data_IF_946757842019
#
_entry.id   IF_946757842019
#
_cell.length_a   1.000
_cell.length_b   1.000
_cell.length_c   1.000
_cell.angle_alpha   90.00
_cell.angle_beta   90.00
_cell.angle_gamma   90.00
#
_symmetry.space_group_name_H-M   'P 1'
#
loop_
_entity.id
_entity.type
_entity.pdbx_description
1 polymer ?
#
# COMPACT_ATOMS: atom_id res chain seq x y z
N UNK A 1 1.34 66.98 -49.07
CA UNK A 1 0.37 65.64 -48.55
C UNK A 1 1.73 64.32 -48.40
N UNK A 2 1.88 64.26 -47.19
CA UNK A 2 2.16 62.69 -46.58
C UNK A 2 1.94 62.55 -45.43
N UNK A 3 1.27 62.16 -44.67
CA UNK A 3 0.62 61.29 -43.71
C UNK A 3 1.71 60.28 -43.55
N UNK A 4 2.57 60.24 -42.63
CA UNK A 4 3.48 59.05 -42.44
C UNK A 4 2.38 58.18 -41.73
N UNK A 5 2.15 57.01 -42.37
CA UNK A 5 1.23 56.13 -41.64
C UNK A 5 2.13 55.36 -40.72
N UNK A 6 1.68 55.90 -39.10
CA UNK A 6 2.38 54.51 -37.85
C UNK A 6 1.88 53.20 -37.89
N UNK A 7 2.04 52.55 -38.72
CA UNK A 7 1.65 51.34 -38.40
C UNK A 7 1.90 50.99 -36.38
N UNK A 8 1.48 50.55 -35.98
CA UNK A 8 1.73 49.87 -34.71
C UNK A 8 2.44 48.88 -34.69
N UNK A 9 3.70 48.82 -34.35
CA UNK A 9 4.67 47.72 -33.92
C UNK A 9 3.28 46.37 -33.44
N UNK A 10 3.17 45.21 -33.83
CA UNK A 10 2.59 44.58 -33.16
C UNK A 10 3.87 43.87 -32.30
N UNK A 11 3.64 43.64 -31.12
CA UNK A 11 4.61 43.33 -29.95
C UNK A 11 5.10 42.00 -30.53
N UNK A 12 6.15 41.77 -30.75
CA UNK A 12 6.93 40.01 -31.29
C UNK A 12 5.75 39.48 -30.20
N UNK A 13 5.21 38.25 -31.22
CA UNK A 13 4.74 37.04 -30.33
C UNK A 13 6.16 36.13 -29.82
N UNK A 14 6.52 37.15 -28.08
CA UNK A 14 7.25 36.35 -27.69
C UNK A 14 6.52 35.46 -27.07
N UNK A 15 7.28 34.21 -26.89
CA UNK A 15 6.92 32.68 -25.96
C UNK A 15 7.03 34.03 -24.84
N UNK A 16 5.47 33.41 -24.07
CA UNK A 16 5.43 34.21 -22.52
C UNK A 16 6.06 33.20 -21.79
N UNK A 17 7.08 34.05 -20.86
CA UNK A 17 7.34 33.23 -19.81
C UNK A 17 7.03 31.79 -19.29
N UNK A 18 6.04 31.78 -18.76
CA UNK A 18 5.52 30.96 -17.81
C UNK A 18 5.25 29.90 -19.60
N UNK A 19 4.69 30.09 -20.31
CA UNK A 19 4.80 28.76 -21.75
C UNK A 19 6.09 28.52 -21.54
N UNK A 20 7.34 29.46 -22.02
CA UNK A 20 8.88 29.02 -22.03
C UNK A 20 9.00 28.17 -20.61
N UNK A 21 9.04 27.66 -19.79
CA UNK A 21 9.45 27.24 -18.13
C UNK A 21 8.74 25.90 -18.26
N UNK A 22 7.16 26.11 -18.78
CA UNK A 22 7.04 24.64 -19.11
C UNK A 22 7.26 24.06 -20.00
N UNK A 23 7.98 24.26 -21.30
CA UNK A 23 8.39 23.87 -22.32
C UNK A 23 9.59 23.25 -21.55
N UNK A 24 10.57 24.06 -20.68
CA UNK A 24 11.25 23.63 -20.24
C UNK A 24 11.45 22.44 -19.29
N UNK A 25 10.27 22.51 -18.39
CA UNK A 25 9.87 21.40 -17.90
C UNK A 25 9.55 20.17 -18.52
N UNK A 26 9.17 20.44 -19.61
CA UNK A 26 8.78 19.12 -20.62
C UNK A 26 10.02 18.96 -21.22
N UNK A 27 10.75 19.67 -21.81
CA UNK A 27 12.41 19.16 -22.60
C UNK A 27 13.17 18.64 -21.29
N UNK A 28 12.75 18.71 -19.95
CA UNK A 28 13.97 17.88 -18.84
C UNK A 28 13.03 16.54 -18.61
N UNK A 29 11.99 16.84 -18.31
CA UNK A 29 11.46 15.58 -18.18
C UNK A 29 11.80 14.33 -19.38
N UNK A 30 11.89 14.85 -21.18
CA UNK A 30 11.82 14.08 -22.28
C UNK A 30 13.11 13.90 -22.00
N UNK A 31 14.45 14.23 -21.86
CA UNK A 31 15.34 14.25 -21.69
C UNK A 31 16.07 13.32 -20.81
N UNK A 32 14.94 13.02 -19.47
CA UNK A 32 15.10 11.94 -18.53
C UNK A 32 15.45 10.76 -19.03
N UNK A 33 14.14 10.59 -19.84
CA UNK A 33 13.69 9.11 -20.14
C UNK A 33 14.09 9.16 -21.85
N UNK A 34 15.50 9.27 -22.03
CA UNK A 34 16.01 9.08 -23.54
C UNK A 34 15.01 7.54 -24.53
N UNK A 35 15.05 7.64 -25.54
CA UNK A 35 13.80 6.74 -26.26
C UNK A 35 15.13 5.82 -25.90
N UNK A 36 16.13 6.13 -26.54
CA UNK A 36 16.94 4.36 -26.55
C UNK A 36 17.14 3.53 -24.83
N UNK A 37 17.00 4.33 -24.30
CA UNK A 37 17.21 3.35 -22.92
C UNK A 37 15.17 3.01 -22.00
N UNK A 38 14.52 3.88 -22.90
CA UNK A 38 13.52 3.44 -22.55
C UNK A 38 12.90 2.16 -23.25
N UNK A 39 13.83 1.88 -24.31
CA UNK A 39 13.39 0.91 -25.48
C UNK A 39 14.05 -0.46 -25.18
N UNK A 40 15.54 -0.25 -24.60
CA UNK A 40 16.14 -1.55 -23.88
C UNK A 40 15.40 -1.63 -22.77
N UNK A 41 14.76 -1.05 -22.16
CA UNK A 41 14.24 -1.50 -20.97
C UNK A 41 12.90 -2.53 -21.07
N UNK A 42 12.10 -2.02 -22.17
CA UNK A 42 11.11 -2.63 -22.42
C UNK A 42 11.35 -3.86 -23.38
N UNK A 43 12.76 -3.71 -24.05
CA UNK A 43 12.96 -4.95 -25.21
C UNK A 43 13.75 -6.30 -23.92
N UNK A 44 14.52 -5.63 -23.76
CA UNK A 44 15.68 -6.43 -22.53
C UNK A 44 16.19 -6.46 -21.48
N UNK A 45 14.80 -5.59 -21.04
CA UNK A 45 14.67 -5.93 -19.43
C UNK A 45 15.89 -4.72 -18.40
N UNK A 46 16.43 -4.13 -19.55
CA UNK A 46 17.62 -3.64 -19.07
C UNK A 46 17.23 -2.62 -17.41
N UNK A 47 17.46 -3.03 -16.23
CA UNK A 47 17.62 -2.33 -14.95
C UNK A 47 18.74 -2.20 -14.55
N UNK A 48 18.44 -0.55 -13.93
CA UNK A 48 20.34 -0.25 -13.76
C UNK A 48 20.94 -0.98 -12.60
N UNK A 49 20.58 -1.64 -11.46
CA UNK A 49 21.27 -2.23 -10.83
C UNK A 49 20.36 -3.71 -10.53
N UNK A 50 21.47 -4.16 -9.07
CA UNK A 50 20.51 -5.44 -9.00
C UNK A 50 19.58 -5.53 -8.11
N UNK A 51 19.15 -4.19 -7.39
CA UNK A 51 18.24 -4.06 -6.41
C UNK A 51 17.02 -3.79 -7.42
N UNK A 52 16.75 -2.87 -8.32
CA UNK A 52 15.84 -2.86 -9.10
C UNK A 52 15.30 -4.60 -9.36
N UNK A 53 16.19 -5.34 -10.23
CA UNK A 53 16.60 -6.67 -10.83
C UNK A 53 15.60 -7.49 -9.62
N UNK A 54 16.12 -7.05 -8.44
CA UNK A 54 15.60 -8.26 -6.85
C UNK A 54 14.18 -7.87 -7.29
N UNK A 55 13.60 -6.42 -7.05
CA UNK A 55 12.61 -6.03 -7.04
C UNK A 55 11.83 -6.75 -7.80
N UNK A 56 11.91 -6.54 -9.32
CA UNK A 56 10.88 -6.81 -10.02
C UNK A 56 10.75 -8.97 -9.80
N UNK A 57 11.79 -9.46 -9.45
CA UNK A 57 12.21 -10.68 -9.24
C UNK A 57 11.05 -10.83 -7.50
N UNK A 58 10.14 -10.12 -6.89
CA UNK A 58 9.59 -10.17 -5.88
C UNK A 58 8.49 -9.71 -6.12
N UNK A 59 8.26 -9.08 -7.17
CA UNK A 59 6.70 -8.40 -7.36
C UNK A 59 6.34 -9.98 -8.63
N UNK A 60 7.14 -10.26 -9.65
CA UNK A 60 7.02 -11.30 -10.13
C UNK A 60 6.68 -12.87 -9.18
N UNK A 61 7.02 -12.97 -8.05
CA UNK A 61 7.22 -14.31 -7.32
C UNK A 61 5.77 -14.23 -6.41
N UNK A 62 5.60 -12.39 -6.11
CA UNK A 62 4.12 -12.20 -5.67
C UNK A 62 3.41 -12.26 -6.78
N UNK A 63 2.96 -12.31 -7.84
CA UNK A 63 2.46 -12.56 -8.99
C UNK A 63 2.19 -14.21 -8.88
N UNK A 64 2.99 -14.51 -8.90
CA UNK A 64 3.26 -16.14 -9.40
C UNK A 64 2.84 -16.84 -8.27
N UNK A 65 1.95 -15.89 -7.29
CA UNK A 65 1.16 -16.78 -5.85
C UNK A 65 1.94 -16.58 -4.66
N UNK A 66 3.88 -16.10 -4.48
CA UNK A 66 4.22 -16.19 -3.60
C UNK A 66 3.44 -15.59 -1.82
N UNK A 67 3.51 -15.91 -1.48
CA UNK A 67 2.57 -15.65 -0.10
C UNK A 67 3.32 -13.87 0.32
N UNK A 68 2.13 -13.20 0.42
CA UNK A 68 2.25 -12.09 1.01
C UNK A 68 3.34 -11.74 1.99
N UNK A 69 3.38 -12.71 3.28
CA UNK A 69 4.45 -12.70 4.49
C UNK A 69 5.52 -13.78 3.63
N UNK A 70 5.61 -14.25 2.50
CA UNK A 70 6.47 -15.11 2.64
C UNK A 70 7.79 -14.17 1.46
N UNK A 71 8.36 -13.24 2.40
CA UNK A 71 9.35 -12.61 1.29
C UNK A 71 10.54 -13.44 0.86
N UNK A 72 10.73 -14.72 0.63
CA UNK A 72 12.06 -15.81 1.25
C UNK A 72 12.29 -15.37 -0.83
N UNK A 73 13.64 -15.36 -1.13
CA UNK A 73 14.48 -15.14 -1.84
C UNK A 73 15.21 -16.88 -2.38
N UNK A 74 14.51 -17.79 -2.50
CA UNK A 74 14.81 -18.66 -2.53
C UNK A 74 15.83 -18.95 -4.00
N UNK A 75 16.38 -18.14 -4.62
CA UNK A 75 17.48 -18.13 -5.69
C UNK A 75 19.15 -18.10 -5.23
N UNK A 76 19.04 -17.11 -4.14
CA UNK A 76 20.14 -16.80 -3.42
C UNK A 76 20.94 -17.75 -2.35
N UNK A 77 20.05 -19.22 -1.96
CA UNK A 77 20.47 -20.37 -1.40
C UNK A 77 19.81 -21.20 -1.27
N UNK A 78 19.72 -22.09 -2.51
CA UNK A 78 18.72 -23.03 -2.68
C UNK A 78 19.42 -24.40 -1.69
N UNK A 79 18.14 -24.81 -1.08
CA UNK A 79 16.53 -24.43 -0.33
C UNK A 79 16.33 -23.65 -0.06
N UNK A 80 16.96 -22.97 0.90
CA UNK A 80 16.78 -22.65 2.30
C UNK A 80 16.35 -20.84 1.98
N UNK A 81 16.95 -20.42 0.63
CA UNK A 81 16.45 -19.02 0.24
C UNK A 81 17.23 -18.06 1.30
N UNK A 82 16.46 -16.73 1.11
CA UNK A 82 17.37 -15.73 1.91
C UNK A 82 16.38 -15.24 2.31
N UNK A 83 15.52 -14.49 3.50
CA UNK A 83 14.72 -13.30 3.70
C UNK A 83 15.10 -12.10 2.95
N UNK A 84 14.44 -11.53 2.70
CA UNK A 84 14.26 -10.11 1.76
C UNK A 84 13.65 -8.80 2.96
N UNK A 85 14.79 -8.16 3.37
CA UNK A 85 14.34 -7.12 4.05
C UNK A 85 13.25 -6.04 3.34
N UNK A 86 12.84 -6.16 2.08
CA UNK A 86 12.00 -5.18 2.02
C UNK A 86 10.58 -5.15 2.01
N UNK A 87 9.87 -4.43 2.11
CA UNK A 87 8.51 -4.47 2.71
C UNK A 87 7.60 -4.36 0.85
N UNK A 88 6.27 -5.85 1.45
CA UNK A 88 5.52 -6.03 0.26
C UNK A 88 4.76 -5.42 -0.45
N UNK A 89 4.62 -3.74 0.48
CA UNK A 89 4.13 -2.31 0.41
C UNK A 89 4.30 -2.19 -1.53
N UNK A 90 5.39 -2.25 -1.75
CA UNK A 90 6.19 -1.74 -3.04
C UNK A 90 5.91 -3.00 -3.97
N UNK A 91 5.99 -4.08 -3.54
CA UNK A 91 5.65 -5.27 -4.99
C UNK A 91 3.84 -5.77 -5.34
N UNK A 92 3.39 -5.38 -3.92
CA UNK A 92 1.73 -5.11 -4.23
C UNK A 92 1.64 -4.54 -5.98
N UNK A 93 1.79 -3.03 -5.29
CA UNK A 93 1.14 -2.46 -7.11
C UNK A 93 2.05 -2.61 -8.24
N UNK A 94 3.18 -3.41 -7.83
CA UNK A 94 4.45 -4.23 -9.36
C UNK A 94 3.33 -5.19 -9.87
N UNK A 95 3.22 -5.93 -8.71
CA UNK A 95 2.48 -7.31 -9.30
C UNK A 95 0.88 -7.32 -9.67
N UNK A 96 0.20 -6.33 -9.58
CA UNK A 96 -0.88 -5.75 -9.68
C UNK A 96 -0.61 -5.66 -11.44
N UNK A 97 0.55 -4.56 -11.93
CA UNK A 97 0.26 -4.54 -12.82
C UNK A 97 0.53 -4.88 -13.93
N UNK A 98 2.02 -6.29 -13.39
CA UNK A 98 2.26 -7.31 -14.42
C UNK A 98 1.05 -8.26 -14.72
N UNK A 99 0.26 -8.59 -13.25
CA UNK A 99 -1.11 -9.50 -13.30
C UNK A 99 -1.97 -8.85 -14.43
N UNK A 100 -2.39 -7.75 -14.65
CA UNK A 100 -2.92 -6.89 -15.39
C UNK A 100 -2.59 -7.52 -16.91
N UNK A 101 -1.14 -7.02 -17.06
CA UNK A 101 -0.50 -6.49 -18.03
C UNK A 101 -0.15 -7.45 -18.84
N UNK A 102 0.36 -8.88 -17.69
CA UNK A 102 0.50 -10.23 -18.42
C UNK A 102 -0.65 -10.83 -19.62
N UNK A 103 -1.81 -10.80 -19.46
CA UNK A 103 -2.92 -11.79 -20.45
C UNK A 103 -2.82 -10.75 -21.72
N UNK A 104 -2.43 -9.42 -21.84
CA UNK A 104 -2.86 -8.78 -23.49
C UNK A 104 -1.19 -9.06 -23.95
N UNK A 105 -0.23 -8.88 -23.69
CA UNK A 105 1.18 -8.58 -23.94
C UNK A 105 2.29 -9.56 -23.76
N UNK A 106 1.73 -10.80 -22.96
CA UNK A 106 2.69 -11.56 -22.72
C UNK A 106 3.73 -11.35 -21.46
N UNK A 107 4.30 -12.19 -20.48
CA UNK A 107 5.19 -11.89 -19.55
C UNK A 107 6.32 -11.14 -19.60
N UNK A 108 6.91 -11.41 -20.52
CA UNK A 108 8.56 -10.64 -21.30
C UNK A 108 7.95 -9.44 -21.37
N UNK A 109 7.18 -8.86 -22.11
CA UNK A 109 7.27 -7.32 -22.51
C UNK A 109 6.21 -6.71 -20.93
N UNK A 110 5.28 -7.56 -20.60
CA UNK A 110 4.64 -7.21 -19.31
C UNK A 110 5.92 -6.61 -18.23
N UNK A 111 6.88 -6.94 -18.14
CA UNK A 111 7.49 -6.14 -17.50
C UNK A 111 8.91 -5.29 -17.81
N UNK A 112 8.96 -5.67 -19.35
CA UNK A 112 9.49 -4.13 -19.30
C UNK A 112 8.65 -2.96 -19.70
N UNK A 113 7.77 -3.28 -19.81
CA UNK A 113 6.86 -2.32 -20.07
C UNK A 113 6.50 -1.95 -18.36
N UNK A 114 6.34 -2.19 -16.95
CA UNK A 114 5.90 -2.35 -16.00
C UNK A 114 7.63 -1.30 -15.47
N UNK A 115 8.87 -2.14 -15.63
CA UNK A 115 10.06 -1.43 -15.58
C UNK A 115 10.05 0.04 -16.10
N UNK A 116 9.59 0.30 -17.20
CA UNK A 116 10.33 1.61 -18.07
C UNK A 116 9.18 2.53 -17.79
N UNK A 117 7.63 2.20 -17.19
CA UNK A 117 6.57 3.28 -17.34
C UNK A 117 6.33 3.56 -15.39
N UNK A 118 7.07 2.55 -14.54
CA UNK A 118 6.81 2.70 -13.39
C UNK A 118 7.67 4.04 -12.85
N UNK A 119 8.67 4.34 -13.03
CA UNK A 119 9.29 5.15 -12.78
C UNK A 119 8.47 7.28 -13.29
N UNK A 120 8.51 6.82 -14.80
CA UNK A 120 7.74 8.13 -15.20
C UNK A 120 6.37 8.36 -14.32
N UNK A 121 6.06 7.22 -13.54
CA UNK A 121 4.54 7.58 -13.09
C UNK A 121 4.69 8.13 -11.82
N UNK A 122 5.36 7.85 -11.27
CA UNK A 122 5.80 8.45 -10.42
C UNK A 122 6.79 9.79 -10.50
N UNK A 123 7.36 9.73 -10.76
CA UNK A 123 7.58 11.15 -11.31
C UNK A 123 6.67 12.17 -11.47
N UNK A 124 5.76 12.22 -12.38
CA UNK A 124 4.36 13.07 -12.36
C UNK A 124 3.51 12.58 -11.14
N UNK A 125 3.67 12.13 -10.23
CA UNK A 125 3.37 12.14 -8.69
C UNK A 125 3.96 12.78 -7.92
N UNK A 126 5.68 13.35 -7.87
CA UNK A 126 6.44 13.42 -7.30
C UNK A 126 6.23 15.18 -7.86
N UNK A 127 6.15 15.63 -9.32
CA UNK A 127 6.66 16.73 -9.80
C UNK A 127 5.35 17.76 -8.99
N UNK A 128 3.86 16.88 -9.28
CA UNK A 128 2.59 17.06 -8.47
C UNK A 128 2.63 17.42 -7.37
N UNK A 129 3.16 16.77 -6.72
CA UNK A 129 3.50 16.86 -5.07
C UNK A 129 3.92 18.21 -4.84
N UNK A 130 5.14 18.43 -5.70
CA UNK A 130 6.18 19.20 -5.03
C UNK A 130 5.38 20.36 -6.10
N UNK A 131 4.83 20.72 -7.12
CA UNK A 131 4.21 21.64 -7.67
C UNK A 131 3.16 22.56 -6.16
N UNK A 132 2.42 21.17 -6.50
CA UNK A 132 1.22 21.86 -5.22
C UNK A 132 1.84 22.44 -4.24
N UNK A 133 2.69 21.97 -3.75
CA UNK A 133 3.34 22.35 -2.10
C UNK A 133 3.78 23.53 -2.31
N UNK A 134 4.57 23.83 -2.86
CA UNK A 134 5.17 24.92 -3.23
C UNK A 134 4.23 25.95 -3.95
N UNK A 135 3.66 25.96 -4.46
CA UNK A 135 2.79 26.55 -5.18
C UNK A 135 1.73 27.79 -3.96
N UNK A 136 0.91 26.56 -3.11
CA UNK A 136 0.66 26.95 -1.62
C UNK A 136 1.66 28.05 -1.00
N UNK A 137 2.82 28.14 -1.01
CA UNK A 137 3.65 28.69 -0.02
C UNK A 137 4.15 30.13 -0.79
N UNK A 138 4.57 29.73 -2.24
CA UNK A 138 5.53 30.99 -3.10
C UNK A 138 5.17 30.83 -4.18
N UNK A 139 3.81 30.80 -4.58
CA UNK A 139 3.15 31.04 -5.58
C UNK A 139 3.34 30.36 -7.09
N UNK A 140 3.10 30.31 -8.26
CA UNK A 140 2.45 29.17 -9.29
C UNK A 140 4.40 29.27 -9.84
N UNK A 141 4.87 30.45 -9.83
CA UNK A 141 6.02 30.63 -10.70
C UNK A 141 7.45 29.80 -10.15
N UNK A 142 7.21 29.70 -8.60
CA UNK A 142 8.37 29.33 -7.62
C UNK A 142 7.75 27.85 -8.09
N UNK A 143 6.95 27.52 -7.90
CA UNK A 143 6.41 25.67 -7.86
C UNK A 143 7.10 25.07 -9.40
N UNK A 144 6.98 26.14 -10.30
CA UNK A 144 7.38 25.62 -11.64
C UNK A 144 8.98 25.73 -12.01
N UNK A 145 9.29 26.68 -11.18
CA UNK A 145 10.87 26.66 -10.89
C UNK A 145 11.67 25.34 -9.92
N UNK A 146 10.54 24.75 -8.97
CA UNK A 146 11.06 24.01 -8.27
C UNK A 146 10.82 22.59 -8.55
N UNK A 147 9.74 22.35 -9.69
CA UNK A 147 9.86 20.91 -10.79
C UNK A 147 11.13 21.19 -11.44
N UNK A 148 11.50 22.35 -12.03
CA UNK A 148 12.28 22.58 -13.04
C UNK A 148 13.72 21.61 -12.73
N UNK A 149 13.82 22.70 -11.32
CA UNK A 149 15.42 22.53 -10.29
C UNK A 149 15.66 21.05 -9.73
N UNK A 150 14.17 20.29 -9.48
CA UNK A 150 14.26 19.14 -9.25
C UNK A 150 14.84 18.08 -10.08
N UNK A 151 13.98 18.27 -11.20
CA UNK A 151 14.22 17.23 -12.13
C UNK A 151 16.22 17.23 -12.70
N UNK A 152 16.26 18.50 -12.80
CA UNK A 152 18.87 18.54 -12.44
C UNK A 152 19.18 18.25 -11.39
N UNK A 153 18.20 17.70 -10.16
CA UNK A 153 19.23 17.13 -9.48
C UNK A 153 19.50 15.52 -9.56
N UNK A 154 20.61 15.53 -8.75
CA UNK A 154 21.29 13.92 -9.08
C UNK A 154 20.13 12.47 -8.72
N UNK A 155 19.64 13.31 -7.01
CA UNK A 155 18.89 12.22 -6.50
C UNK A 155 17.92 11.78 -7.64
N UNK A 156 16.76 12.76 -8.50
CA UNK A 156 15.57 12.59 -9.32
C UNK A 156 16.31 12.16 -10.47
N UNK A 157 16.93 12.49 -11.18
CA UNK A 157 17.40 12.18 -12.23
C UNK A 157 17.81 10.33 -12.10
N UNK A 158 18.47 10.05 -10.74
CA UNK A 158 18.71 8.81 -10.80
C UNK A 158 17.69 7.81 -10.16
N UNK A 159 16.75 8.24 -9.47
CA UNK A 159 15.94 7.34 -8.74
C UNK A 159 14.42 6.89 -9.69
N UNK A 160 14.46 8.64 -10.67
CA UNK A 160 13.22 8.46 -11.07
C UNK A 160 13.34 8.01 -12.52
N UNK A 161 14.88 7.44 -13.11
CA UNK A 161 15.06 6.77 -14.62
C UNK A 161 14.23 5.28 -14.75
N UNK A 162 14.63 5.28 -16.08
CA UNK A 162 13.71 3.87 -16.88
C UNK A 162 14.24 2.77 -16.31
N UNK A 163 13.74 2.06 -15.45
CA UNK A 163 13.91 0.62 -15.20
C UNK A 163 14.63 0.91 -13.74
N UNK A 164 14.15 2.10 -13.04
CA UNK A 164 14.27 2.06 -11.62
C UNK A 164 13.12 1.88 -10.69
N UNK A 165 12.87 0.48 -10.73
CA UNK A 165 11.64 -0.24 -9.94
C UNK A 165 11.36 -0.39 -8.43
N UNK A 166 12.84 0.31 -7.87
CA UNK A 166 12.88 0.12 -6.38
C UNK A 166 12.03 1.42 -5.49
N UNK A 167 12.51 0.87 -4.47
CA UNK A 167 11.76 1.82 -3.34
C UNK A 167 11.80 3.33 -2.84
N UNK A 168 12.92 3.60 -3.36
CA UNK A 168 13.51 5.21 -2.97
C UNK A 168 12.32 6.02 -3.74
N UNK A 169 12.15 5.93 -4.68
CA UNK A 169 11.60 7.24 -5.69
C UNK A 169 9.70 6.95 -4.45
N UNK A 170 9.02 5.93 -4.41
CA UNK A 170 8.46 6.62 -3.34
C UNK A 170 8.28 7.18 -2.01
N UNK A 171 9.75 6.53 -1.69
CA UNK A 171 10.03 7.69 0.43
C UNK A 171 10.57 8.64 -0.48
N UNK A 172 11.32 8.97 -1.66
CA UNK A 172 11.35 10.52 -1.85
C UNK A 172 9.84 11.45 -2.27
N UNK A 173 8.75 10.51 -2.71
CA UNK A 173 7.67 11.21 -2.98
C UNK A 173 6.83 11.42 -0.86
N UNK A 174 6.97 10.23 -0.71
CA UNK A 174 6.43 10.48 0.95
C UNK A 174 7.55 11.46 1.98
N UNK A 175 8.53 11.37 1.48
CA UNK A 175 9.55 12.29 2.58
C UNK A 175 8.83 13.89 1.94
N UNK A 176 8.86 14.09 0.60
CA UNK A 176 8.15 15.08 0.17
C UNK A 176 7.42 15.67 0.25
N UNK A 177 6.03 14.92 0.74
CA UNK A 177 4.68 14.94 1.20
C UNK A 177 4.94 15.47 2.66
N UNK A 178 4.98 14.59 3.31
CA UNK A 178 5.94 15.53 4.83
C UNK A 178 6.49 16.39 5.08
N UNK A 179 7.53 16.79 4.16
CA UNK A 179 7.71 18.20 4.22
C UNK A 179 6.93 19.35 3.99
N UNK A 180 6.17 19.26 3.26
CA UNK A 180 4.92 20.05 2.36
C UNK A 180 4.18 20.75 3.18
N UNK A 181 3.70 19.27 3.98
CA UNK A 181 2.95 19.02 4.94
C UNK A 181 3.32 20.33 6.32
N UNK A 182 4.76 19.71 6.70
CA UNK A 182 5.22 20.60 7.48
C UNK A 182 5.17 22.12 7.56
N UNK A 183 5.66 21.96 6.60
CA UNK A 183 5.96 23.93 5.94
C UNK A 183 4.25 24.38 6.26
N UNK A 184 3.10 24.15 5.68
CA UNK A 184 1.69 24.22 5.93
C UNK A 184 1.23 24.26 7.27
N UNK A 185 1.91 23.64 8.52
CA UNK A 185 1.54 23.89 9.49
C UNK A 185 -0.18 22.96 9.62
N UNK A 186 -0.43 23.31 11.08
CA UNK A 186 -1.57 22.93 11.64
C UNK A 186 -2.08 21.31 11.83
N UNK A 187 -2.98 21.00 12.65
CA UNK A 187 -2.92 19.46 12.96
C UNK A 187 -3.61 18.49 11.77
N UNK A 188 -4.07 18.46 10.91
CA UNK A 188 -4.67 18.01 9.90
C UNK A 188 -3.04 17.85 8.38
N UNK A 189 -2.23 18.87 8.64
CA UNK A 189 -0.89 18.95 8.22
C UNK A 189 0.01 17.39 8.42
N UNK A 190 0.04 18.18 10.50
CA UNK A 190 1.21 17.73 10.76
C UNK A 190 0.11 15.84 10.81
N UNK A 191 -0.47 15.21 11.24
CA UNK A 191 -1.26 13.77 11.17
C UNK A 191 -0.46 13.50 9.45
N UNK A 192 -1.19 14.26 8.56
CA UNK A 192 -1.00 13.92 6.96
C UNK A 192 0.83 13.48 7.06
N UNK A 193 1.39 14.39 7.71
CA UNK A 193 3.31 14.69 8.14
C UNK A 193 3.31 13.13 8.73
N UNK A 194 2.89 12.93 9.92
CA UNK A 194 3.16 11.71 10.64
C UNK A 194 3.25 10.65 9.73
N UNK A 195 1.75 9.91 9.45
CA UNK A 195 1.07 9.57 8.19
C UNK A 195 2.26 9.28 7.33
N UNK A 196 2.79 10.26 6.21
CA UNK A 196 3.82 9.89 5.54
C UNK A 196 4.97 9.29 5.93
N UNK A 197 5.37 9.77 7.28
CA UNK A 197 6.33 9.24 7.98
C UNK A 197 6.65 8.01 8.24
N UNK A 198 5.62 7.28 8.69
CA UNK A 198 4.96 5.96 9.31
C UNK A 198 5.22 4.89 7.74
N UNK A 199 4.31 5.43 7.02
CA UNK A 199 4.39 5.12 5.29
C UNK A 199 6.28 4.59 5.24
N UNK A 200 6.41 5.85 5.23
CA UNK A 200 8.13 5.97 4.08
C UNK A 200 8.70 4.75 5.15
N UNK A 201 8.47 4.88 6.73
CA UNK A 201 9.33 3.64 7.55
C UNK A 201 9.12 2.51 7.55
N UNK A 202 7.21 2.39 6.94
CA UNK A 202 6.96 0.98 6.53
C UNK A 202 7.42 0.34 4.99
N UNK A 203 8.16 0.83 4.61
CA UNK A 203 8.78 1.12 3.31
C UNK A 203 10.02 0.26 3.61
N UNK A 204 10.85 1.03 4.26
CA UNK A 204 11.72 1.03 4.71
C UNK A 204 12.62 1.85 6.09
N UNK A 205 13.88 1.35 6.02
CA UNK A 205 14.33 2.40 7.12
C UNK A 205 15.15 3.93 6.65
N UNK A 206 15.48 3.10 5.32
CA UNK A 206 16.47 4.64 4.68
C UNK A 206 16.15 6.06 4.87
N UNK A 207 14.85 5.75 5.00
CA UNK A 207 13.72 7.06 5.52
C UNK A 207 14.41 8.07 6.59
N UNK A 208 14.90 6.91 7.84
CA UNK A 208 14.85 7.57 9.14
C UNK A 208 15.41 8.55 9.32
N UNK A 209 16.37 8.93 8.27
CA UNK A 209 16.82 10.46 8.83
C UNK A 209 16.22 11.31 8.44
N UNK A 210 15.50 11.26 7.39
CA UNK A 210 14.44 12.27 6.67
C UNK A 210 13.54 12.92 7.70
N UNK A 211 12.79 11.49 8.60
CA UNK A 211 11.86 11.63 9.06
C UNK A 211 12.63 12.31 10.54
N UNK A 212 13.72 11.84 11.27
CA UNK A 212 14.17 12.80 12.36
C UNK A 212 14.32 13.71 12.11
N UNK A 213 14.91 14.17 11.12
CA UNK A 213 15.04 15.83 10.78
C UNK A 213 13.64 16.34 10.76
N UNK A 214 12.43 15.80 10.31
CA UNK A 214 11.07 16.13 10.35
C UNK A 214 10.04 16.32 11.17
N UNK A 215 10.92 15.05 12.65
CA UNK A 215 10.44 15.16 13.84
C UNK A 215 11.26 16.52 14.83
N UNK A 216 12.41 16.68 14.58
CA UNK A 216 13.35 17.65 15.20
C UNK A 216 12.63 18.80 14.75
N UNK A 217 12.15 19.05 13.57
CA UNK A 217 11.48 20.44 13.05
C UNK A 217 10.42 20.87 13.90
N UNK A 218 9.60 19.53 14.15
CA UNK A 218 8.32 19.61 14.47
C UNK A 218 8.54 20.02 16.51
N UNK A 219 9.72 19.25 16.72
CA UNK A 219 9.92 19.75 18.15
C UNK A 219 10.03 20.75 18.51
N UNK A 220 11.17 21.34 17.69
CA UNK A 220 12.28 22.54 17.66
C UNK A 220 10.92 23.98 17.37
N UNK A 221 9.77 23.65 16.27
CA UNK A 221 8.42 24.83 16.14
C UNK A 221 7.76 24.42 17.60
N UNK A 222 7.60 23.42 17.73
CA UNK A 222 6.58 23.61 19.27
C UNK A 222 7.76 24.11 20.06
N UNK A 223 8.95 23.56 20.58
CA UNK A 223 10.06 24.92 21.53
C UNK A 223 9.89 26.34 21.76
N UNK A 224 9.59 26.44 20.46
CA UNK A 224 10.56 27.91 19.81
C UNK A 224 9.05 28.72 20.06
N UNK A 225 7.80 28.55 19.18
CA UNK A 225 6.71 29.06 18.92
C UNK A 225 5.66 28.49 20.22
N UNK A 226 5.58 27.23 20.72
CA UNK A 226 5.04 27.30 22.13
C UNK A 226 3.39 26.63 21.14
N UNK A 227 1.96 27.64 21.65
CA UNK A 227 1.01 26.81 21.30
C UNK A 227 0.65 27.13 20.11
N UNK A 228 0.85 27.64 19.40
CA UNK A 228 0.63 28.32 17.75
C UNK A 228 1.29 26.44 16.69
N UNK A 229 2.06 26.18 17.39
CA UNK A 229 2.82 24.77 16.67
C UNK A 229 2.18 23.65 17.50
N UNK A 230 1.89 23.42 18.33
CA UNK A 230 1.08 22.55 19.12
C UNK A 230 0.32 21.37 18.14
N UNK A 231 -0.87 22.14 17.40
CA UNK A 231 -1.55 21.33 16.82
C UNK A 231 -0.59 20.37 15.74
N UNK A 232 0.16 20.87 15.29
CA UNK A 232 1.28 20.51 14.41
C UNK A 232 1.96 19.58 14.63
N UNK A 233 2.75 19.75 16.40
CA UNK A 233 3.47 19.01 17.11
C UNK A 233 2.40 17.46 16.90
N UNK A 234 1.19 17.75 17.84
CA UNK A 234 0.41 16.54 18.21
C UNK A 234 0.10 15.84 16.91
N UNK A 235 -0.84 16.58 16.03
CA UNK A 235 -0.70 16.16 14.71
C UNK A 235 0.32 14.86 14.03
N UNK A 236 1.56 15.42 14.16
CA UNK A 236 2.96 14.66 13.88
C UNK A 236 2.92 13.54 14.29
N UNK A 237 2.63 13.47 15.77
CA UNK A 237 2.98 12.68 17.03
C UNK A 237 1.30 11.16 16.86
N UNK A 238 0.30 12.07 16.59
CA UNK A 238 -0.86 10.90 16.28
C UNK A 238 -0.95 10.31 14.62
N UNK A 239 -0.14 10.80 13.66
CA UNK A 239 0.42 10.34 12.55
C UNK A 239 1.64 9.22 12.58
N UNK A 240 2.29 9.16 13.36
CA UNK A 240 3.55 8.43 13.36
C UNK A 240 3.13 7.16 14.43
N UNK A 241 1.97 7.42 15.03
CA UNK A 241 1.96 6.30 16.48
C UNK A 241 0.87 4.86 15.53
N UNK A 242 1.72 4.05 15.83
CA UNK A 242 1.32 2.31 15.62
C UNK A 242 0.17 2.51 16.58
N UNK A 243 -0.50 2.89 17.67
CA UNK A 243 -1.72 2.90 18.48
C UNK A 243 -2.77 3.94 17.97
N UNK A 244 -2.67 4.48 17.40
CA UNK A 244 -3.36 5.10 16.61
C UNK A 244 -4.01 4.18 15.35
N UNK A 245 -3.25 4.01 14.35
CA UNK A 245 -3.08 2.75 13.41
C UNK A 245 -4.32 1.61 14.30
N UNK A 246 -3.46 0.81 15.19
CA UNK A 246 -4.46 -0.13 15.99
C UNK A 246 -5.80 0.07 16.04
N UNK A 247 -6.19 1.61 17.17
CA UNK A 247 -7.19 1.93 17.19
C UNK A 247 -8.08 2.85 15.94
N UNK A 248 -7.79 2.95 15.31
CA UNK A 248 -8.84 3.08 13.87
C UNK A 248 -9.16 1.77 13.19
N UNK A 249 -8.16 0.45 13.37
CA UNK A 249 -8.54 -0.37 12.94
C UNK A 249 -9.59 -1.24 13.64
N UNK A 250 -9.51 -1.03 15.16
CA UNK A 250 -10.63 -1.48 15.96
C UNK A 250 -12.02 -1.12 16.09
N UNK A 251 -11.93 0.77 15.66
CA UNK A 251 -13.70 0.94 15.52
C UNK A 251 -13.67 0.69 14.52
N UNK A 252 -13.40 0.90 12.99
CA UNK A 252 -13.76 -0.19 11.71
C UNK A 252 -14.03 -1.34 12.30
N UNK A 253 -13.62 -2.51 12.96
CA UNK A 253 -14.17 -3.59 13.23
C UNK A 253 -15.41 -3.39 14.21
N UNK A 254 -15.58 -2.91 15.09
CA UNK A 254 -16.40 -2.25 15.99
C UNK A 254 -18.03 -2.05 14.64
N UNK A 255 -17.95 -0.47 14.20
CA UNK A 255 -18.49 -0.37 13.20
C UNK A 255 -18.98 -1.29 12.49
N UNK A 256 -18.31 -2.28 11.78
CA UNK A 256 -18.69 -3.68 10.94
C UNK A 256 -19.42 -4.44 11.46
N UNK A 257 -19.51 -4.39 13.40
CA UNK A 257 -20.17 -5.42 13.75
C UNK A 257 -21.38 -4.97 14.36
N UNK A 258 -21.17 -3.46 14.56
CA UNK A 258 -22.40 -3.26 14.53
C UNK A 258 -23.82 -2.94 13.56
N UNK A 259 -23.20 -2.96 12.06
CA UNK A 259 -24.08 -2.85 11.18
C UNK A 259 -24.40 -4.66 10.89
N UNK A 260 -23.80 -5.52 11.29
CA UNK A 260 -23.62 -6.82 11.24
C UNK A 260 -24.79 -7.77 12.24
N UNK A 261 -25.23 -6.95 13.53
CA UNK A 261 -25.98 -7.20 14.51
C UNK A 261 -27.35 -6.24 14.09
N UNK A 262 -27.40 -5.29 12.69
CA UNK A 262 -29.11 -4.81 12.98
C UNK A 262 -28.75 -5.53 11.09
N UNK A 263 -30.01 -6.54 10.96
CA UNK A 263 -30.43 -6.88 9.54
C UNK A 263 -30.64 -5.34 9.04
N UNK A 264 -31.40 -4.37 9.09
CA UNK A 264 -32.12 -2.94 8.40
C UNK A 264 -31.05 -2.57 7.94
N UNK A 265 -29.70 -2.23 9.19
CA UNK A 265 -28.78 -1.56 8.55
C UNK A 265 -27.66 -2.54 6.81
N UNK A 266 -27.78 -3.63 7.84
CA UNK A 266 -27.08 -4.44 6.60
C UNK A 266 -27.55 -4.41 5.20
N UNK A 267 -29.13 -4.50 5.49
CA UNK A 267 -30.16 -4.19 3.95
C UNK A 267 -29.62 -2.54 3.20
N UNK A 268 -29.68 -1.45 4.27
CA UNK A 268 -29.75 -0.29 3.69
C UNK A 268 -28.31 -0.09 3.11
N UNK A 269 -27.05 -0.89 3.52
CA UNK A 269 -25.89 -0.75 3.32
C UNK A 269 -25.76 -1.39 2.08
N UNK A 270 -26.29 -2.41 1.54
CA UNK A 270 -26.07 -3.30 0.13
C UNK A 270 -26.86 -2.50 -1.12
N UNK A 271 -27.59 -1.68 -0.47
CA UNK A 271 -28.64 -0.99 -1.39
C UNK A 271 -27.37 0.42 -2.04
N UNK A 272 -27.15 0.72 -0.71
CA UNK A 272 -25.86 2.19 -1.21
C UNK A 272 -25.15 1.98 -1.63
N UNK A 273 -24.74 0.62 -1.28
CA UNK A 273 -23.35 0.23 -2.25
C UNK A 273 -24.07 -0.70 -3.61
N UNK A 274 -24.72 -0.44 -3.77
CA UNK A 274 -25.24 -1.04 -5.42
C UNK A 274 -24.75 -0.46 -6.49
N UNK A 275 -24.63 0.78 -6.63
CA UNK A 275 -24.41 1.38 -7.78
C UNK A 275 -22.82 1.13 -7.89
N UNK A 276 -21.98 0.57 -7.03
CA UNK A 276 -20.68 0.77 -6.95
C UNK A 276 -20.41 -0.84 -7.50
N UNK A 277 -21.41 -1.41 -6.81
CA UNK A 277 -21.35 -3.14 -7.17
C UNK A 277 -22.13 -3.54 -8.59
N UNK A 278 -23.09 -2.46 -9.53
CA UNK A 278 -23.35 -2.73 -10.87
C UNK A 278 -21.82 -1.66 -11.66
N UNK A 279 -21.71 -0.84 -11.34
CA UNK A 279 -20.12 -0.38 -12.22
C UNK A 279 -19.06 -1.66 -11.82
N UNK A 280 -18.81 -1.92 -10.58
CA UNK A 280 -18.06 -3.34 -10.98
C UNK A 280 -18.32 -4.31 -12.19
N UNK A 281 -19.68 -5.04 -11.87
CA UNK A 281 -20.22 -5.90 -12.74
C UNK A 281 -20.13 -6.19 -13.73
N UNK A 282 -20.63 -4.41 -14.15
CA UNK A 282 -20.52 -3.98 -16.22
C UNK A 282 -19.42 -3.66 -16.37
N UNK A 283 -18.17 -3.61 -15.74
CA UNK A 283 -16.84 -3.17 -15.63
C UNK A 283 -16.22 -4.73 -15.86
N UNK A 284 -16.26 -5.82 -15.11
CA UNK A 284 -15.61 -6.86 -14.96
C UNK A 284 -16.67 -8.46 -14.87
N UNK A 285 -17.84 -8.35 -15.07
CA UNK A 285 -18.93 -9.31 -15.01
C UNK A 285 -18.47 -10.41 -16.11
N UNK A 286 -17.39 -10.52 -17.01
CA UNK A 286 -17.09 -11.52 -18.22
C UNK A 286 -16.51 -12.67 -17.67
N UNK A 287 -16.17 -13.32 -16.65
CA UNK A 287 -15.93 -14.07 -16.25
C UNK A 287 -16.73 -15.38 -15.24
N UNK A 288 -16.83 -16.57 -16.15
CA UNK A 288 -17.54 -17.66 -16.02
C UNK A 288 -17.41 -18.47 -14.65
N UNK A 289 -17.94 -17.91 -13.66
CA UNK A 289 -17.56 -18.70 -12.08
C UNK A 289 -17.48 -20.30 -12.07
N UNK A 290 -18.49 -20.60 -13.29
CA UNK A 290 -18.77 -22.42 -13.62
C UNK A 290 -17.45 -23.38 -13.54
N UNK A 291 -16.45 -22.69 -14.24
CA UNK A 291 -15.36 -24.12 -14.40
C UNK A 291 -14.23 -24.35 -13.37
N UNK A 292 -13.78 -24.93 -13.60
CA UNK A 292 -12.24 -25.61 -12.44
C UNK A 292 -11.58 -24.40 -12.02
N UNK A 293 -11.20 -23.44 -13.09
CA UNK A 293 -10.38 -21.78 -13.06
C UNK A 293 -11.29 -20.85 -12.72
N UNK A 294 -12.59 -20.90 -12.65
CA UNK A 294 -13.23 -19.94 -12.11
C UNK A 294 -13.74 -20.16 -10.71
N UNK A 295 -13.62 -21.34 -10.08
CA UNK A 295 -13.56 -21.55 -8.25
C UNK A 295 -12.82 -21.35 -8.37
N UNK A 296 -11.49 -21.90 -8.47
CA UNK A 296 -9.80 -21.61 -8.34
C UNK A 296 -9.72 -20.46 -7.62
N UNK A 297 -10.02 -19.72 -9.32
CA UNK A 297 -10.17 -17.73 -9.02
C UNK A 297 -11.06 -17.30 -7.33
N UNK A 298 -12.36 -18.01 -7.49
CA UNK A 298 -13.29 -17.84 -6.83
C UNK A 298 -12.50 -17.59 -5.02
N UNK A 299 -11.91 -19.21 -4.96
CA UNK A 299 -11.25 -19.83 -4.02
C UNK A 299 -9.96 -18.61 -3.67
N UNK A 300 -9.32 -18.32 -4.77
CA UNK A 300 -7.82 -17.49 -3.93
C UNK A 300 -8.50 -15.87 -3.98
N UNK A 301 -9.19 -15.61 -4.85
CA UNK A 301 -10.02 -13.84 -4.65
C UNK A 301 -10.37 -14.05 -2.30
N UNK A 302 -11.31 -15.22 -2.41
CA UNK A 302 -11.91 -15.71 -1.17
C UNK A 302 -10.53 -15.26 -0.09
N UNK A 303 -9.61 -16.18 -0.33
CA UNK A 303 -8.68 -16.31 0.37
C UNK A 303 -7.45 -14.90 0.62
N UNK A 304 -7.64 -14.36 -0.15
CA UNK A 304 -6.91 -12.76 -0.11
C UNK A 304 -7.80 -11.85 0.88
N UNK A 305 -8.84 -11.88 0.49
CA UNK A 305 -9.95 -10.76 1.41
C UNK A 305 -10.13 -11.40 2.92
N UNK A 306 -9.55 -12.73 3.42
CA UNK A 306 -9.52 -13.75 4.44
C UNK A 306 -8.01 -13.13 5.02
N UNK A 307 -7.30 -13.28 4.18
CA UNK A 307 -5.41 -13.34 4.87
C UNK A 307 -5.87 -12.32 6.19
N UNK A 308 -5.79 -11.28 5.96
CA UNK A 308 -6.15 -10.21 7.38
C UNK A 308 -6.45 -11.04 8.93
N UNK A 309 -7.34 -12.07 8.48
CA UNK A 309 -7.60 -12.53 10.15
C UNK A 309 -6.64 -13.18 11.10
N UNK A 310 -5.71 -14.07 10.12
CA UNK A 310 -4.56 -14.83 10.99
C UNK A 310 -3.60 -13.91 11.51
N UNK A 311 -3.56 -12.70 11.18
CA UNK A 311 -2.07 -12.20 11.46
C UNK A 311 -1.42 -12.42 12.71
N UNK A 312 -1.85 -12.59 14.32
CA UNK A 312 -0.66 -12.90 14.91
C UNK A 312 0.03 -14.46 15.02
N UNK A 313 -1.03 -15.19 14.75
CA UNK A 313 -0.42 -16.72 14.28
C UNK A 313 0.31 -16.74 13.11
N UNK A 314 0.36 -16.64 11.76
CA UNK A 314 0.79 -16.06 10.70
C UNK A 314 2.39 -15.60 11.11
N UNK A 315 2.33 -14.53 12.43
CA UNK A 315 2.92 -13.45 12.24
C UNK A 315 4.24 -14.14 13.04
N UNK A 316 3.91 -14.85 14.42
CA UNK A 316 4.10 -15.93 14.83
C UNK A 316 5.37 -16.81 14.46
N UNK A 317 4.10 -17.79 13.17
CA UNK A 317 5.17 -18.53 12.86
C UNK A 317 5.97 -18.56 11.87
N UNK A 318 5.55 -16.94 11.05
CA UNK A 318 7.02 -16.39 11.13
C UNK A 318 8.10 -15.94 11.24
N UNK A 319 7.84 -15.60 12.27
CA UNK A 319 9.27 -15.18 13.23
C UNK A 319 9.83 -16.72 13.49
N UNK A 320 9.17 -17.80 14.04
CA UNK A 320 9.48 -18.86 14.55
C UNK A 320 10.05 -19.43 13.22
N UNK A 321 9.62 -19.47 12.12
CA UNK A 321 10.11 -19.86 10.99
C UNK A 321 11.48 -19.16 10.43
N UNK A 322 11.61 -17.91 10.78
CA UNK A 322 12.64 -17.43 10.20
C UNK A 322 13.89 -17.41 11.12
N UNK A 323 13.74 -17.79 12.17
CA UNK A 323 14.95 -18.34 13.44
C UNK A 323 15.58 -19.14 12.77
N UNK A 324 15.08 -20.51 11.67
CA UNK A 324 15.63 -22.01 11.53
C UNK A 324 15.51 -22.89 12.48
N UNK A 325 14.28 -22.89 13.19
CA UNK A 325 13.88 -23.75 13.96
C UNK A 325 12.74 -24.84 13.77
N UNK A 326 12.80 -25.64 13.71
CA UNK A 326 11.16 -26.85 13.76
C UNK A 326 10.88 -26.55 12.42
N UNK A 327 11.19 -25.47 11.31
CA UNK A 327 10.92 -25.74 10.05
C UNK A 327 9.70 -26.70 9.87
N UNK A 328 9.86 -27.94 10.05
CA UNK A 328 8.53 -28.86 10.15
C UNK A 328 7.50 -29.20 10.49
N UNK A 329 7.84 -28.46 11.57
CA UNK A 329 6.49 -28.17 12.41
C UNK A 329 5.77 -27.09 12.20
N UNK A 330 6.42 -26.25 11.79
CA UNK A 330 6.09 -24.71 10.93
C UNK A 330 5.14 -25.01 9.51
N UNK A 331 5.85 -26.18 8.79
CA UNK A 331 5.37 -26.30 7.41
C UNK A 331 3.87 -27.38 7.78
N UNK A 332 3.80 -28.16 8.41
CA UNK A 332 2.99 -28.85 9.21
C UNK A 332 2.18 -28.24 9.68
N UNK A 333 1.92 -27.28 10.44
CA UNK A 333 0.80 -26.15 10.83
C UNK A 333 0.45 -25.36 10.09
N UNK A 334 1.32 -24.84 9.47
CA UNK A 334 0.30 -24.24 8.10
C UNK A 334 -0.01 -25.14 7.03
N UNK A 335 0.19 -26.36 6.88
CA UNK A 335 -0.56 -27.27 5.56
C UNK A 335 -1.99 -27.73 6.58
N UNK A 336 -1.59 -28.38 8.02
CA UNK A 336 -2.95 -28.65 8.88
C UNK A 336 -4.05 -27.59 8.75
N UNK A 337 -3.33 -26.05 8.76
CA UNK A 337 -4.00 -24.55 9.12
C UNK A 337 -4.77 -24.68 7.62
N UNK A 338 -4.44 -24.92 6.30
CA UNK A 338 -4.64 -24.64 5.11
C UNK A 338 -5.61 -25.58 4.62
N UNK A 339 -5.91 -26.51 5.13
CA UNK A 339 -6.50 -27.97 5.33
C UNK A 339 -7.78 -27.46 5.70
N UNK A 340 -7.82 -27.24 7.23
CA UNK A 340 -8.75 -27.23 7.97
C UNK A 340 -9.27 -25.43 7.27
N UNK A 341 -8.81 -24.57 6.83
CA UNK A 341 -9.35 -23.54 6.50
C UNK A 341 -10.09 -24.11 5.38
N UNK A 342 -9.74 -25.09 4.26
CA UNK A 342 -10.15 -25.00 2.67
C UNK A 342 -11.30 -26.29 3.15
N UNK A 343 -10.95 -27.29 3.88
CA UNK A 343 -12.30 -28.29 4.03
C UNK A 343 -13.66 -27.77 4.13
N UNK A 344 -14.03 -26.87 4.73
CA UNK A 344 -15.74 -26.94 5.21
C UNK A 344 -16.42 -26.03 3.81
N UNK A 345 -14.89 -25.65 3.21
CA UNK A 345 -15.47 -24.78 1.64
C UNK A 345 -15.58 -26.00 0.81
N UNK A 346 -15.41 -26.65 0.70
CA UNK A 346 -14.74 -28.12 -0.33
C UNK A 346 -15.66 -28.95 -0.02
N UNK A 347 -16.27 -29.33 1.61
CA UNK A 347 -17.62 -29.85 2.15
C UNK A 347 -18.85 -29.18 1.34
N UNK A 348 -19.00 -28.29 1.66
CA UNK A 348 -20.12 -26.72 1.13
C UNK A 348 -19.94 -27.27 -0.37
N UNK A 349 -19.09 -27.13 -0.85
CA UNK A 349 -19.02 -27.38 -2.41
C UNK A 349 -19.11 -28.95 -3.16
N UNK A 350 -19.01 -29.58 -2.39
CA UNK A 350 -19.12 -31.02 -2.87
C UNK A 350 -20.62 -31.24 -2.63
N UNK A 351 -21.71 -30.90 -1.55
CA UNK A 351 -22.88 -30.62 -1.47
C UNK A 351 -23.57 -30.81 -2.81
N UNK A 352 -24.63 -31.54 -3.00
CA UNK A 352 -25.45 -31.29 -4.14
C UNK A 352 -26.39 -30.36 -4.47
N UNK A 353 -26.79 -30.16 -5.54
CA UNK A 353 -27.58 -28.51 -5.85
C UNK A 353 -28.70 -28.85 -4.96
N UNK A 354 -29.53 -29.82 -5.22
CA UNK A 354 -30.98 -30.39 -4.84
C UNK A 354 -31.02 -29.94 -3.40
N UNK A 355 -29.72 -30.63 -2.08
CA UNK A 355 -29.33 -30.73 -0.67
C UNK A 355 -29.07 -29.08 -0.11
N UNK A 356 -29.12 -28.31 -0.92
CA UNK A 356 -28.46 -26.74 -0.48
C UNK A 356 -29.83 -26.15 -0.80
N UNK A 357 -30.70 -26.55 -2.00
CA UNK A 357 -31.94 -25.94 -2.17
C UNK A 357 -32.72 -25.87 -1.13
N UNK A 358 -33.32 -27.63 -0.33
CA UNK A 358 -34.16 -28.19 0.49
C UNK A 358 -33.59 -27.17 2.13
N UNK A 359 -32.40 -26.73 2.28
CA UNK A 359 -31.62 -26.64 3.31
C UNK A 359 -31.37 -24.67 3.35
N UNK A 360 -31.98 -24.25 1.84
CA UNK A 360 -31.99 -22.80 1.66
C UNK A 360 -32.33 -22.13 3.01
N UNK A 361 -33.59 -22.65 3.82
CA UNK A 361 -34.58 -22.04 4.45
C UNK A 361 -33.88 -22.01 6.10
N UNK A 362 -33.42 -23.14 6.07
CA UNK A 362 -32.56 -23.56 7.34
C UNK A 362 -31.34 -22.44 7.49
N UNK A 363 -30.39 -22.29 6.32
CA UNK A 363 -29.16 -22.04 6.37
C UNK A 363 -29.29 -20.59 5.97
N UNK A 364 -30.20 -19.82 5.63
CA UNK A 364 -30.57 -18.43 5.77
C UNK A 364 -30.85 -18.06 7.07
N UNK A 365 -32.07 -19.16 7.67
CA UNK A 365 -32.37 -18.62 9.37
C UNK A 365 -30.66 -18.54 10.39
N UNK A 366 -29.75 -19.61 10.36
CA UNK A 366 -28.78 -19.56 10.89
C UNK A 366 -27.36 -18.82 10.08
N UNK A 367 -27.69 -18.50 9.02
CA UNK A 367 -26.44 -17.27 8.36
C UNK A 367 -27.27 -16.05 8.74
N UNK A 368 -28.57 -16.00 9.52
CA UNK A 368 -29.07 -14.63 10.28
C UNK A 368 -28.54 -14.81 11.37
N UNK A 369 -28.25 -15.53 12.27
CA UNK A 369 -28.06 -15.42 13.47
C UNK A 369 -26.03 -15.68 13.62
N UNK A 370 -25.44 -16.55 12.83
CA UNK A 370 -24.07 -16.59 12.55
C UNK A 370 -23.88 -14.86 12.41
N UNK A 371 -24.23 -14.00 11.60
CA UNK A 371 -24.12 -12.91 11.22
C UNK A 371 -23.83 -12.46 12.40
N UNK A 372 -25.50 -12.13 13.21
CA UNK A 372 -25.33 -11.31 14.32
C UNK A 372 -24.31 -11.87 15.24
N UNK A 373 -23.99 -13.27 15.78
CA UNK A 373 -23.21 -13.43 16.63
C UNK A 373 -21.67 -12.77 16.35
N UNK A 374 -20.87 -12.90 14.92
CA UNK A 374 -20.48 -12.62 14.38
C UNK A 374 -19.69 -10.87 14.66
N UNK A 375 -21.07 -10.42 14.37
CA UNK A 375 -21.17 -8.52 14.38
C UNK A 375 -20.85 -8.54 16.33
N UNK A 376 -21.63 -9.37 16.74
CA UNK A 376 -21.16 -9.08 18.73
C UNK A 376 -20.14 -9.29 18.87
N UNK A 377 -19.06 -10.55 18.16
CA UNK A 377 -17.91 -10.59 18.68
C UNK A 377 -17.05 -9.63 18.11
N UNK A 378 -17.18 -9.42 17.02
CA UNK A 378 -16.21 -8.08 16.28
C UNK A 378 -16.49 -6.48 16.94
N UNK A 379 -17.72 -6.22 17.96
CA UNK A 379 -17.84 -5.42 18.36
C UNK A 379 -17.47 -5.64 19.97
N UNK A 380 -17.05 -6.75 20.35
CA UNK A 380 -16.61 -7.26 21.84
C UNK A 380 -14.72 -6.65 21.69
N UNK A 381 -14.35 -7.76 20.41
CA UNK A 381 -13.08 -7.52 20.57
C UNK A 381 -12.73 -6.03 20.03
N UNK A 382 -12.92 -5.54 19.14
CA UNK A 382 -12.74 -4.16 19.11
C UNK A 382 -13.04 -3.27 19.90
N UNK A 383 -14.27 -2.92 21.05
CA UNK A 383 -14.44 -2.25 22.51
C UNK A 383 -13.25 -3.10 23.33
N UNK A 384 -12.33 -4.03 22.80
CA UNK A 384 -11.53 -4.80 24.32
C UNK A 384 -10.50 -4.17 23.59
N UNK A 385 -10.03 -3.85 22.36
CA UNK A 385 -8.77 -3.02 21.74
C UNK A 385 -9.07 -1.83 22.16
N UNK A 386 -10.05 -0.64 21.91
CA UNK A 386 -10.27 0.12 22.17
C UNK A 386 -9.84 0.84 23.76
N UNK A 387 -10.28 -0.47 24.60
CA UNK A 387 -10.13 -0.02 25.93
C UNK A 387 -8.88 -0.43 26.44
N UNK A 388 -8.09 -0.90 25.86
CA UNK A 388 -6.85 -1.17 25.74
C UNK A 388 -6.99 -2.63 26.93
N UNK A 389 -8.00 -2.99 27.11
CA UNK A 389 -7.87 -4.11 27.71
C UNK A 389 -7.63 -5.55 27.54
N UNK A 390 -7.11 -5.48 26.20
CA UNK A 390 -6.66 -6.64 25.54
C UNK A 390 -5.19 -7.39 26.30
N UNK A 391 -4.55 -5.61 25.92
CA UNK A 391 -2.94 -5.75 26.85
C UNK A 391 -2.88 -5.53 28.43
N UNK A 392 -4.37 -5.58 29.18
CA UNK A 392 -4.34 -5.50 30.40
C UNK A 392 -4.36 -6.84 30.62
N UNK A 393 -5.66 -7.76 29.96
CA UNK A 393 -5.70 -9.07 29.91
C UNK A 393 -4.37 -9.85 29.73
N UNK A 394 -3.93 -9.60 28.59
CA UNK A 394 -2.99 -10.20 27.99
C UNK A 394 -1.61 -9.93 29.09
N UNK A 395 -1.42 -8.94 29.92
CA UNK A 395 -0.45 -9.26 30.97
C UNK A 395 -0.64 -9.68 31.98
N UNK A 396 -1.59 -9.65 32.55
CA UNK A 396 -2.10 -10.40 33.63
C UNK A 396 -2.44 -12.25 33.51
N UNK A 397 -2.84 -12.98 32.33
CA UNK A 397 -2.50 -14.09 31.51
C UNK A 397 -1.40 -14.28 31.62
N UNK A 398 -0.41 -13.46 31.43
CA UNK A 398 0.98 -12.99 31.32
C UNK A 398 1.60 -13.96 32.66
N UNK A 399 1.50 -12.91 33.60
CA UNK A 399 1.71 -12.77 35.39
C UNK A 399 0.97 -14.21 35.69
N UNK A 400 0.11 -14.28 35.18
CA UNK A 400 -0.31 -15.65 36.07
C UNK A 400 -0.03 -17.69 35.10
N UNK A 401 0.57 -16.94 34.29
CA UNK A 401 1.38 -18.05 33.35
C UNK A 401 2.25 -18.73 34.09
N UNK A 402 2.49 -19.87 34.31
CA UNK A 402 3.72 -20.68 35.15
C UNK A 402 4.95 -20.17 34.16
N UNK A 403 5.93 -19.98 34.74
CA UNK A 403 6.94 -19.57 34.31
C UNK A 403 7.58 -20.64 32.88
N UNK A 404 7.26 -21.94 33.10
CA UNK A 404 7.33 -23.25 32.09
C UNK A 404 6.54 -22.86 30.85
N UNK A 405 5.27 -22.23 30.88
CA UNK A 405 4.63 -21.86 29.62
C UNK A 405 5.15 -20.73 29.02
N UNK A 406 5.41 -19.34 29.86
CA UNK A 406 6.26 -18.13 29.28
C UNK A 406 7.65 -17.86 28.93
N UNK A 407 8.74 -19.78 29.40
CA UNK A 407 9.57 -20.05 28.64
C UNK A 407 9.18 -20.49 27.69
N UNK A 408 8.55 -21.29 27.21
CA UNK A 408 7.79 -22.16 25.68
C UNK A 408 7.64 -20.90 25.12
N UNK A 409 7.07 -19.97 25.22
CA UNK A 409 6.27 -19.09 24.23
C UNK A 409 7.77 -17.81 24.22
N UNK A 410 8.83 -17.97 25.05
CA UNK A 410 9.51 -16.54 24.69
C UNK A 410 10.83 -17.46 24.26
N UNK A 411 10.99 -18.63 24.19
CA UNK A 411 12.40 -19.57 23.81
C UNK A 411 12.87 -19.03 22.34
N UNK A 412 12.02 -19.11 21.29
CA UNK A 412 12.44 -18.89 20.43
C UNK A 412 12.41 -17.41 19.81
#
# INVERSE_FOLDING_TARGET
MAATASFPAAPPAGLHARKLLWLLVLFCVVTLYPPGDVIETIRHLRVPDTDDAMRLVEARDLAAGQGWYDNVQYRFLPPDGVPSHWSRLLDAPLACLLLVLTPWVGSGLAEGLVAAFWPPLLLAVYATALFSGVRTSFGPRAAVLAVLAATQTFGVTVQFAAGRVDHHDVQMIAILGMATALIRGGARAGVAAGALAAFSLAIGLEGLPSVALGALFVVGDWVFRGRPALPCFLGFGLGLDGDVFRRVAAILLILVGLVLLVPMAQTRLAVAAGPVANWTETRFGGFSTTGLWGQFGVGLLLGAVWSPCVGPTLGAASILAAQGRDLWTVGLTMLVFGLGAALPLLVLGALSRSVLVGWRDRLMRVGKGMKAALGAILVVTGLVIVLGADKRIEAVLVDAAPDWLNALTTRY
#
